data_IF_572844714272
#
_entry.id   IF_572844714272
#
_cell.length_a   1.000
_cell.length_b   1.000
_cell.length_c   1.000
_cell.angle_alpha   90.00
_cell.angle_beta   90.00
_cell.angle_gamma   90.00
#
_symmetry.space_group_name_H-M   'P 1'
#
loop_
_entity.id
_entity.type
_entity.pdbx_description
1 polymer ?
#
# COMPACT_ATOMS: atom_id res chain seq x y z
N UNK A 1 -7.06 -11.37 6.25
CA UNK A 1 -5.70 -10.60 6.31
C UNK A 1 -5.17 -11.23 5.21
N UNK A 2 -4.41 -10.51 4.41
CA UNK A 2 -3.54 -11.01 3.40
C UNK A 2 -2.48 -10.44 2.55
N UNK A 3 -1.26 -10.74 3.05
CA UNK A 3 0.21 -10.26 2.34
C UNK A 3 -0.02 -10.78 1.06
N UNK A 4 0.15 -9.45 0.58
CA UNK A 4 0.68 -9.37 -1.19
C UNK A 4 1.60 -9.24 -2.17
N UNK A 5 2.83 -8.21 -0.91
CA UNK A 5 3.84 -8.07 -1.53
C UNK A 5 4.84 -7.64 -0.21
N UNK A 6 6.03 -8.02 0.46
CA UNK A 6 7.23 -6.95 0.97
C UNK A 6 6.11 -7.06 2.67
N UNK A 7 6.54 -6.15 3.28
CA UNK A 7 6.17 -6.03 4.57
C UNK A 7 4.96 -5.09 4.79
N UNK A 8 4.71 -4.61 3.80
CA UNK A 8 3.69 -3.00 3.68
C UNK A 8 2.17 -3.51 2.40
N UNK A 9 2.51 -4.30 1.64
CA UNK A 9 1.47 -4.48 0.89
C UNK A 9 0.32 -5.91 0.87
N UNK A 10 -0.72 -4.95 1.00
CA UNK A 10 -1.56 -6.34 1.65
C UNK A 10 -2.75 -5.41 2.30
N UNK A 11 -3.89 -6.01 2.11
CA UNK A 11 -5.34 -5.40 3.64
C UNK A 11 -4.83 -5.68 4.66
N UNK A 12 -4.52 -5.00 5.67
CA UNK A 12 -4.32 -5.43 7.37
C UNK A 12 -3.09 -6.22 7.05
N UNK A 13 -1.85 -5.77 6.48
CA UNK A 13 -0.77 -6.06 6.40
C UNK A 13 -0.12 -4.88 6.43
N UNK A 14 1.23 -5.03 7.78
CA UNK A 14 1.16 -3.85 8.33
C UNK A 14 2.42 -3.94 8.24
N UNK A 15 3.77 -3.47 8.18
CA UNK A 15 5.31 -3.83 9.01
C UNK A 15 5.26 -5.49 9.01
N UNK A 16 5.44 -6.12 8.21
CA UNK A 16 5.76 -6.88 8.46
C UNK A 16 4.71 -8.51 9.29
N UNK A 17 3.35 -8.15 9.82
CA UNK A 17 2.59 -8.35 10.85
C UNK A 17 0.98 -7.97 9.97
N UNK A 18 0.08 -8.99 10.81
CA UNK A 18 -0.90 -8.86 10.41
C UNK A 18 -2.19 -7.69 11.45
N UNK A 19 -1.60 -6.71 11.19
CA UNK A 19 -2.42 -5.33 11.56
C UNK A 19 -3.16 -4.34 10.88
N UNK A 20 -3.42 -3.53 11.33
CA UNK A 20 -4.19 -2.55 10.38
C UNK A 20 -3.33 -1.44 10.29
N UNK A 21 -3.30 -0.78 9.38
CA UNK A 21 -2.29 0.74 9.40
C UNK A 21 -2.36 1.47 10.47
N UNK A 22 -3.89 1.56 11.12
CA UNK A 22 -3.63 2.79 11.92
C UNK A 22 -3.75 1.78 13.50
N UNK A 23 -3.38 0.94 13.69
CA UNK A 23 -2.81 -0.10 15.02
C UNK A 23 -2.06 0.65 15.63
N UNK A 24 -1.81 1.01 16.79
CA UNK A 24 -0.48 1.58 17.71
C UNK A 24 0.78 0.78 17.69
N UNK A 25 0.11 -0.55 17.59
CA UNK A 25 1.69 -2.03 17.38
C UNK A 25 2.01 -1.28 16.21
N UNK A 26 1.85 -0.85 15.58
CA UNK A 26 2.47 -0.65 14.03
C UNK A 26 4.20 -0.58 14.28
N UNK A 27 4.72 -0.73 13.54
CA UNK A 27 6.39 -0.49 14.08
C UNK A 27 6.66 0.70 12.75
N UNK A 28 7.17 1.51 12.48
CA UNK A 28 7.13 2.03 11.02
C UNK A 28 8.66 1.73 11.11
N UNK A 29 9.54 1.43 11.84
CA UNK A 29 10.80 1.10 11.78
C UNK A 29 11.45 0.10 11.03
N UNK A 30 10.07 -0.96 10.96
CA UNK A 30 10.42 -1.99 9.77
C UNK A 30 10.74 -1.07 8.44
N UNK A 31 11.69 -1.99 7.89
CA UNK A 31 11.98 -1.50 6.15
C UNK A 31 11.50 -2.28 5.04
N UNK A 32 10.75 -1.55 4.10
CA UNK A 32 10.23 -1.72 3.13
C UNK A 32 11.14 -2.68 2.21
N UNK A 33 10.86 -3.58 1.41
CA UNK A 33 12.08 -4.64 0.76
C UNK A 33 12.86 -4.22 -0.41
N UNK A 34 11.74 -3.11 -1.22
CA UNK A 34 11.68 -2.81 -2.42
C UNK A 34 11.01 -1.14 -2.63
N UNK A 35 11.11 -0.44 -3.86
CA UNK A 35 10.17 0.70 -4.31
C UNK A 35 8.90 0.49 -3.95
N UNK A 36 8.11 -1.30 -4.35
CA UNK A 36 6.49 -1.11 -4.49
C UNK A 36 6.36 -1.18 -2.82
N UNK A 37 7.10 -1.90 -2.11
CA UNK A 37 7.11 -1.77 -0.47
C UNK A 37 6.75 -0.25 0.23
N UNK A 38 7.55 0.13 -0.53
CA UNK A 38 8.06 1.70 -0.01
C UNK A 38 7.08 2.62 -0.11
N UNK A 39 6.36 2.08 -1.52
CA UNK A 39 5.00 2.97 -1.86
C UNK A 39 3.99 2.45 -1.19
N UNK A 40 3.70 1.02 -0.96
CA UNK A 40 2.86 0.52 0.15
C UNK A 40 2.78 1.31 1.72
N UNK A 41 4.17 1.09 1.99
CA UNK A 41 4.29 1.89 3.24
C UNK A 41 4.10 3.31 3.26
N UNK A 42 4.28 3.99 2.33
CA UNK A 42 3.72 5.65 2.20
C UNK A 42 2.18 5.84 2.15
N UNK A 43 1.59 5.03 1.40
CA UNK A 43 0.19 4.23 1.55
C UNK A 43 -0.69 4.08 2.98
N UNK A 44 -0.24 3.12 3.84
CA UNK A 44 -0.55 2.31 4.52
C UNK A 44 -0.13 3.61 5.81
N UNK A 45 1.10 4.57 5.95
CA UNK A 45 1.21 5.88 6.95
C UNK A 45 -0.32 6.95 6.42
N UNK A 46 -0.40 7.04 5.15
CA UNK A 46 -1.68 8.01 5.17
C UNK A 46 -3.00 7.66 5.48
N UNK A 47 -3.02 6.07 5.37
CA UNK A 47 -4.11 5.52 5.78
C UNK A 47 -4.03 5.43 7.65
N UNK A 48 -2.85 5.45 8.31
CA UNK A 48 -3.22 5.18 9.52
C UNK A 48 -3.61 6.74 10.32
N UNK A 49 -4.03 7.59 9.46
CA UNK A 49 -4.83 8.64 10.19
C UNK A 49 -5.81 8.35 11.18
N UNK A 50 -6.64 9.55 11.74
CA UNK A 50 -7.64 9.25 12.40
C UNK A 50 -8.24 9.46 11.69
N UNK A 51 -8.67 9.66 10.13
CA UNK A 51 -10.36 9.73 9.42
C UNK A 51 -9.80 8.52 8.58
N UNK A 52 -8.77 7.53 8.37
CA UNK A 52 -8.45 6.65 7.51
C UNK A 52 -7.92 7.23 6.17
N UNK A 53 -8.06 6.16 5.05
CA UNK A 53 -7.41 6.42 3.97
C UNK A 53 -8.60 7.58 2.92
N UNK A 54 -7.37 8.07 2.22
CA UNK A 54 -8.29 9.08 1.13
C UNK A 54 -8.01 8.54 -0.31
N UNK A 55 -8.81 8.90 -0.76
CA UNK A 55 -8.50 9.00 -2.33
C UNK A 55 -7.60 9.36 -3.05
N UNK A 56 -6.94 10.74 -2.68
CA UNK A 56 -5.68 11.20 -2.66
C UNK A 56 -4.60 10.64 -2.28
N UNK A 57 -4.68 9.77 -1.49
CA UNK A 57 -3.45 8.61 -0.68
C UNK A 57 -3.53 7.87 -1.50
N UNK A 58 -4.74 7.03 -2.06
CA UNK A 58 -5.04 5.76 -2.67
C UNK A 58 -4.07 5.91 -4.56
N UNK A 59 -4.41 7.34 -4.78
CA UNK A 59 -4.18 7.58 -6.17
C UNK A 59 -2.57 7.57 -6.04
N UNK A 60 -2.44 8.45 -4.80
CA UNK A 60 -0.85 8.12 -5.33
C UNK A 60 0.40 6.85 -4.66
N UNK A 61 -0.35 6.13 -4.37
CA UNK A 61 -0.02 4.89 -4.09
C UNK A 61 -0.31 4.13 -6.15
N UNK A 62 -1.36 4.26 -6.52
CA UNK A 62 -1.62 3.53 -7.85
C UNK A 62 -0.60 4.66 -8.90
N UNK A 63 -0.60 5.78 -8.85
CA UNK A 63 0.67 6.51 -9.94
C UNK A 63 1.89 5.48 -9.62
N UNK A 64 2.25 5.53 -8.45
CA UNK A 64 4.09 4.93 -7.68
C UNK A 64 3.50 3.28 -8.53
N UNK A 65 2.88 2.72 -8.47
CA UNK A 65 2.83 1.32 -8.89
C UNK A 65 2.67 1.30 -10.17
N UNK A 66 1.75 1.64 -10.96
CA UNK A 66 1.71 2.39 -12.30
C UNK A 66 3.59 2.38 -13.15
N UNK A 67 3.91 3.37 -12.27
CA UNK A 67 5.10 3.59 -12.95
C UNK A 67 6.31 2.23 -12.55
N UNK A 68 6.21 2.05 -11.16
CA UNK A 68 6.72 0.65 -11.15
C UNK A 68 6.74 -0.09 -12.11
N UNK A 69 5.32 -0.57 -12.36
CA UNK A 69 5.49 -1.65 -13.56
C UNK A 69 5.87 -1.19 -15.13
N UNK A 70 5.66 -0.25 -15.05
CA UNK A 70 6.54 0.15 -16.87
C UNK A 70 7.90 0.52 -16.89
N UNK A 71 8.75 0.41 -14.96
CA UNK A 71 9.79 0.33 -14.96
C UNK A 71 10.57 -0.87 -14.59
N UNK A 72 10.09 -1.93 -14.20
CA UNK A 72 10.89 -2.76 -13.55
C UNK A 72 10.10 -3.85 -13.95
N UNK A 73 10.92 -5.05 -14.53
CA UNK A 73 10.20 -6.41 -15.02
C UNK A 73 9.58 -7.24 -14.14
N UNK A 74 10.41 -7.52 -12.74
CA UNK A 74 10.31 -8.00 -11.81
C UNK A 74 9.13 -7.81 -11.18
N UNK A 75 8.41 -6.61 -10.87
CA UNK A 75 7.68 -6.07 -10.33
C UNK A 75 6.29 -5.69 -10.90
N UNK A 76 6.70 -5.79 -12.37
CA UNK A 76 5.52 -5.58 -13.05
C UNK A 76 4.29 -6.37 -12.65
N UNK A 77 4.24 -7.52 -12.83
CA UNK A 77 2.88 -7.84 -11.97
C UNK A 77 1.95 -8.12 -11.04
N UNK A 78 2.93 -7.45 -9.99
CA UNK A 78 2.24 -7.56 -8.65
C UNK A 78 2.11 -5.81 -8.73
N UNK A 79 2.97 -4.92 -8.97
CA UNK A 79 2.58 -3.40 -9.10
C UNK A 79 1.25 -3.43 -9.78
N UNK A 80 0.77 -4.04 -10.86
CA UNK A 80 -0.46 -4.08 -11.53
C UNK A 80 -1.25 -4.15 -11.08
N UNK A 81 -1.55 -5.02 -9.85
CA UNK A 81 -2.20 -6.30 -9.19
C UNK A 81 -3.07 -5.35 -8.25
N UNK A 82 -1.68 -4.67 -7.87
CA UNK A 82 -1.91 -3.34 -6.36
C UNK A 82 -2.76 -2.39 -7.05
N UNK A 83 -2.27 -1.53 -8.16
CA UNK A 83 -2.89 -0.77 -8.66
C UNK A 83 -4.34 -0.83 -9.11
N UNK A 84 -4.76 -1.97 -9.50
CA UNK A 84 -5.94 -2.09 -9.83
C UNK A 84 -6.59 -2.55 -8.43
N UNK A 85 -6.06 -3.23 -7.43
CA UNK A 85 -7.14 -3.52 -6.23
C UNK A 85 -7.12 -2.11 -5.24
N UNK A 86 -6.29 -1.10 -5.75
CA UNK A 86 -6.27 0.47 -4.91
C UNK A 86 -7.57 1.18 -5.36
N UNK A 87 -7.16 1.12 -6.98
CA UNK A 87 -8.29 1.92 -7.59
C UNK A 87 -9.28 1.59 -7.68
N UNK A 88 -10.15 -0.04 -7.09
CA UNK A 88 -11.45 -0.59 -6.86
C UNK A 88 -11.61 0.19 -5.58
N UNK A 89 -10.88 -0.24 -4.91
CA UNK A 89 -11.21 0.22 -3.51
C UNK A 89 -11.15 1.60 -2.95
N UNK A 90 -10.74 2.67 -4.11
CA UNK A 90 -10.97 4.14 -4.19
C UNK A 90 -12.45 4.34 -4.16
N UNK A 91 -12.90 4.02 -4.99
CA UNK A 91 -14.59 3.96 -5.74
C UNK A 91 -15.55 4.19 -4.05
N UNK A 92 -14.93 3.40 -3.10
CA UNK A 92 -15.94 3.52 -2.11
C UNK A 92 -15.05 4.35 -0.68
N UNK A 93 -14.50 5.24 -1.40
CA UNK A 93 -13.95 6.02 0.01
C UNK A 93 -15.26 6.99 -0.21
N UNK A 94 -15.27 7.59 0.86
CA UNK A 94 -15.89 9.10 1.35
C UNK A 94 -15.09 10.37 1.15
N UNK A 95 -13.66 10.32 1.73
CA UNK A 95 -12.57 11.38 1.71
C UNK A 95 -11.87 11.32 0.12
#
# INVERSE_FOLDING_TARGET
>A
MVKIHGNYCGPNWTAGKNLPANDPKVNWKVKPIDKLDQACKDHDKDCSHKLGCSKAADMRLVRKAQWIALTNRRLRSVAQSIALAISMASITRSR
#
